data_IF_378253519226
#
_entry.id   IF_378253519226
#
_cell.length_a   1.000
_cell.length_b   1.000
_cell.length_c   1.000
_cell.angle_alpha   90.00
_cell.angle_beta   90.00
_cell.angle_gamma   90.00
#
_symmetry.space_group_name_H-M   'P 1'
#
loop_
_entity.id
_entity.type
_entity.pdbx_description
1 polymer ?
#
# COMPACT_ATOMS: atom_id res chain seq x y z
N UNK A 1 -22.37 24.70 1.93
CA UNK A 1 -21.36 24.95 3.14
C UNK A 1 -21.06 23.31 4.04
N UNK A 2 -19.64 23.81 4.18
CA UNK A 2 -18.80 24.42 4.88
C UNK A 2 -16.99 24.17 4.05
N UNK A 3 -15.99 25.32 4.61
CA UNK A 3 -14.67 24.89 4.15
C UNK A 3 -13.86 24.28 4.97
N UNK A 4 -12.68 23.55 4.98
CA UNK A 4 -11.74 23.35 5.18
C UNK A 4 -10.92 22.40 4.27
N UNK A 5 -9.96 22.93 3.39
CA UNK A 5 -8.35 22.19 2.99
C UNK A 5 -7.63 23.65 2.81
N UNK A 6 -7.59 24.68 3.12
CA UNK A 6 -6.48 25.73 2.72
C UNK A 6 -5.00 26.18 3.37
N UNK A 7 -4.61 24.47 3.89
CA UNK A 7 -3.62 24.85 4.47
C UNK A 7 -2.67 23.90 4.21
N UNK A 8 -2.63 22.62 3.50
CA UNK A 8 -1.93 21.97 3.09
C UNK A 8 -1.20 22.33 1.37
N UNK A 9 -0.10 22.63 1.35
CA UNK A 9 0.83 22.99 0.20
C UNK A 9 0.39 22.07 -0.21
N UNK A 10 -0.09 21.52 -2.26
CA UNK A 10 -0.55 20.39 -2.46
C UNK A 10 0.82 19.51 -2.96
N UNK A 11 1.84 20.85 -2.73
CA UNK A 11 3.29 20.39 -3.77
C UNK A 11 4.02 19.51 -1.81
N UNK A 12 3.43 19.75 -1.11
CA UNK A 12 4.13 19.17 -0.09
C UNK A 12 3.34 17.81 0.11
N UNK A 13 2.11 17.58 -0.03
CA UNK A 13 1.34 16.54 -0.10
C UNK A 13 1.78 15.17 -1.36
N UNK A 14 2.44 16.13 -2.18
CA UNK A 14 2.87 15.28 -3.54
C UNK A 14 4.17 15.03 -2.98
N UNK A 15 4.88 15.45 -2.30
CA UNK A 15 6.37 15.52 -2.00
C UNK A 15 6.53 14.08 -0.72
N UNK A 16 5.27 14.15 -0.15
CA UNK A 16 4.89 12.81 0.74
C UNK A 16 4.72 11.55 0.21
N UNK A 17 3.71 11.79 -0.90
CA UNK A 17 3.54 10.62 -1.57
C UNK A 17 4.42 10.12 -2.32
N UNK A 18 5.09 10.32 -2.93
CA UNK A 18 6.42 10.56 -3.61
C UNK A 18 7.21 9.16 -2.93
N UNK A 19 6.87 8.08 -2.91
CA UNK A 19 7.53 6.33 -3.15
C UNK A 19 7.96 6.32 -1.49
N UNK A 20 7.87 6.62 -0.86
CA UNK A 20 8.18 6.33 0.60
C UNK A 20 7.12 5.76 1.27
N UNK A 21 5.56 6.19 1.54
CA UNK A 21 4.87 5.59 2.44
C UNK A 21 3.78 4.88 1.52
N UNK A 22 3.74 4.87 0.27
CA UNK A 22 2.75 3.55 -0.37
C UNK A 22 2.60 2.22 0.00
N UNK A 23 4.43 1.98 0.40
CA UNK A 23 4.84 0.55 0.99
C UNK A 23 4.14 0.44 2.21
N UNK A 24 4.47 1.54 3.10
CA UNK A 24 3.64 1.70 4.62
C UNK A 24 2.22 1.29 4.68
N UNK A 25 1.40 1.98 3.76
CA UNK A 25 -0.10 1.50 3.58
C UNK A 25 -0.48 0.49 3.11
N UNK A 26 0.36 -0.01 2.35
CA UNK A 26 0.20 -1.40 1.72
C UNK A 26 0.68 -2.23 2.81
N UNK A 27 1.43 -1.99 3.48
CA UNK A 27 1.59 -3.11 4.95
C UNK A 27 0.59 -3.19 5.77
N UNK A 28 0.06 -1.98 6.63
CA UNK A 28 -1.00 -1.63 7.20
C UNK A 28 -1.56 -2.12 6.83
N UNK A 29 -2.57 -2.26 5.32
CA UNK A 29 -3.84 -3.16 4.74
C UNK A 29 -3.53 -4.72 4.95
N UNK A 30 -2.33 -5.10 4.31
CA UNK A 30 -2.39 -6.34 5.06
C UNK A 30 -2.36 -6.87 6.32
N UNK A 31 -1.98 -6.00 7.40
CA UNK A 31 -1.62 -6.57 8.66
C UNK A 31 -3.69 -6.65 9.18
N UNK A 32 -4.06 -5.38 8.49
CA UNK A 32 -5.68 -4.83 9.05
C UNK A 32 -6.18 -5.72 8.31
N UNK A 33 -5.72 -6.54 6.93
CA UNK A 33 -6.77 -8.07 6.49
C UNK A 33 -6.35 -9.29 6.96
N UNK A 34 -5.35 -9.19 8.36
CA UNK A 34 -4.72 -10.33 9.01
C UNK A 34 -3.60 -11.12 7.88
N UNK A 35 -3.24 -10.51 6.97
CA UNK A 35 -2.46 -11.61 5.72
C UNK A 35 -2.13 -11.58 4.73
N UNK A 36 -3.81 -11.15 4.09
CA UNK A 36 -4.66 -11.05 3.07
C UNK A 36 -4.02 -10.60 2.67
N UNK A 37 -3.09 -10.38 1.58
CA UNK A 37 -2.29 -9.61 0.44
C UNK A 37 -3.62 -9.44 -0.99
N UNK A 38 -4.87 -10.09 -0.93
CA UNK A 38 -5.23 -9.89 -1.97
C UNK A 38 -6.34 -8.75 -1.75
N UNK A 39 -6.54 -9.25 -0.77
CA UNK A 39 -7.76 -7.90 0.34
C UNK A 39 -7.42 -6.77 0.19
N UNK A 40 -5.87 -6.95 0.42
CA UNK A 40 -4.94 -5.38 1.00
C UNK A 40 -5.14 -4.69 -0.57
N UNK A 41 -4.49 -5.36 -1.99
CA UNK A 41 -4.68 -4.92 -2.79
C UNK A 41 -5.84 -4.66 -3.18
N UNK A 42 -6.79 -4.68 -3.24
CA UNK A 42 -8.62 -3.99 -3.32
C UNK A 42 -8.30 -3.05 -2.52
N UNK A 43 -7.98 -2.98 -1.11
CA UNK A 43 -8.19 -1.74 -0.54
C UNK A 43 -7.52 -0.68 -1.15
N UNK A 44 -6.08 -1.21 -1.84
CA UNK A 44 -5.65 0.22 -2.34
C UNK A 44 -6.33 0.63 -3.48
N UNK A 45 -6.83 0.31 -4.21
CA UNK A 45 -7.60 0.06 -5.47
C UNK A 45 -8.82 1.10 -5.17
N UNK A 46 -9.04 0.90 -4.02
CA UNK A 46 -10.61 1.79 -3.62
C UNK A 46 -9.93 3.39 -2.66
N UNK A 47 -9.08 2.81 -1.99
CA UNK A 47 -8.47 4.04 -1.50
C UNK A 47 -8.38 4.82 -2.79
N UNK A 48 -7.31 4.70 -3.96
CA UNK A 48 -7.43 5.55 -5.22
C UNK A 48 -8.62 5.90 -5.60
N UNK A 49 -9.81 5.14 -5.97
CA UNK A 49 -10.65 5.44 -6.28
C UNK A 49 -11.85 6.61 -5.59
N UNK A 50 -11.45 6.70 -4.33
CA UNK A 50 -11.60 7.49 -3.15
C UNK A 50 -11.08 8.84 -3.30
N UNK A 51 -10.56 8.56 -3.86
CA UNK A 51 -9.22 9.79 -4.22
C UNK A 51 -8.15 10.11 -3.04
N UNK A 52 -7.53 9.11 -2.03
CA UNK A 52 -6.62 8.67 -1.14
C UNK A 52 -5.45 8.56 -1.98
N UNK A 53 -5.58 8.33 -2.63
CA UNK A 53 -3.78 7.56 -3.51
C UNK A 53 -4.31 8.27 -4.66
N UNK A 54 -3.72 9.27 -5.27
CA UNK A 54 -3.30 9.64 -6.70
C UNK A 54 -3.54 9.15 -7.50
N UNK A 55 -4.57 9.48 -8.33
CA UNK A 55 -4.68 8.58 -9.93
C UNK A 55 -3.77 8.18 -10.60
N UNK A 56 -2.42 8.91 -10.69
CA UNK A 56 -1.42 8.74 -11.42
C UNK A 56 -0.38 7.94 -10.96
N UNK A 57 -1.01 7.10 -9.68
CA UNK A 57 0.01 6.25 -9.17
C UNK A 57 -0.36 4.98 -9.88
N UNK A 58 0.65 4.37 -10.67
CA UNK A 58 0.67 2.99 -10.67
C UNK A 58 0.59 2.12 -9.99
N UNK A 59 -1.11 1.49 -9.42
CA UNK A 59 -0.85 0.51 -8.29
C UNK A 59 -0.66 -1.02 -8.85
N UNK A 60 -1.02 -1.47 -10.12
CA UNK A 60 -0.13 -2.48 -10.67
C UNK A 60 1.21 -2.67 -10.79
N UNK A 61 1.73 -1.36 -11.59
CA UNK A 61 3.46 -1.16 -11.56
C UNK A 61 3.65 -1.79 -9.99
N UNK A 62 3.10 -1.20 -8.59
CA UNK A 62 3.55 -1.34 -7.61
C UNK A 62 3.30 -2.49 -7.26
N UNK A 63 2.50 -3.24 -7.45
CA UNK A 63 2.25 -4.96 -7.29
C UNK A 63 3.32 -5.87 -7.56
N UNK A 64 3.31 -5.39 -9.03
CA UNK A 64 4.51 -5.88 -9.79
C UNK A 64 5.97 -5.70 -9.14
N UNK A 65 6.16 -4.67 -8.38
CA UNK A 65 7.35 -4.72 -7.87
C UNK A 65 7.57 -5.59 -6.56
N UNK A 66 6.18 -5.23 -6.10
CA UNK A 66 6.29 -6.33 -4.76
C UNK A 66 6.60 -7.92 -4.60
N UNK A 67 5.96 -8.28 -5.88
CA UNK A 67 6.59 -9.74 -6.54
C UNK A 67 7.67 -9.95 -6.82
N UNK A 68 8.30 -9.29 -7.81
CA UNK A 68 9.87 -8.84 -8.18
C UNK A 68 10.55 -9.14 -6.84
N UNK A 69 10.69 -7.95 -5.87
CA UNK A 69 11.01 -7.86 -4.27
C UNK A 69 10.94 -9.03 -3.57
N UNK A 70 9.99 -10.22 -4.20
CA UNK A 70 9.90 -11.81 -3.25
C UNK A 70 9.19 -10.94 -2.24
N UNK A 71 8.14 -10.02 -1.83
CA UNK A 71 7.81 -9.69 -0.67
C UNK A 71 6.02 -10.51 -0.55
N UNK A 72 5.83 -10.56 -1.92
CA UNK A 72 4.63 -11.24 -1.96
C UNK A 72 4.74 -12.30 -3.36
N UNK A 73 4.26 -13.46 -3.25
CA UNK A 73 4.62 -14.95 -4.15
C UNK A 73 2.76 -15.39 -4.54
N UNK A 74 3.08 -15.75 -5.57
CA UNK A 74 1.49 -16.65 -5.51
C UNK A 74 2.01 -17.98 -5.20
N UNK A 75 0.91 -18.46 -4.39
CA UNK A 75 0.64 -19.54 -3.90
C UNK A 75 -0.18 -20.49 -4.74
N UNK A 76 0.02 -21.50 -4.29
CA UNK A 76 -0.18 -22.80 -5.35
C UNK A 76 -1.36 -22.57 -5.38
N UNK A 77 -2.49 -21.99 -5.28
CA UNK A 77 -3.89 -22.00 -5.94
C UNK A 77 -4.05 -20.46 -6.95
N UNK A 78 -3.23 -20.19 -6.93
CA UNK A 78 -3.15 -18.93 -8.33
C UNK A 78 -3.15 -17.58 -7.75
N UNK A 79 -3.23 -17.07 -6.25
CA UNK A 79 -3.58 -16.25 -5.90
C UNK A 79 -2.59 -15.47 -5.06
N UNK A 80 -2.29 -13.92 -4.46
CA UNK A 80 -0.89 -13.84 -4.24
C UNK A 80 -0.80 -13.48 -2.21
N UNK A 81 0.16 -14.39 -2.10
CA UNK A 81 0.17 -13.97 -0.46
C UNK A 81 1.69 -13.88 0.05
N UNK A 82 2.04 -13.58 0.79
CA UNK A 82 3.13 -12.98 1.74
C UNK A 82 3.87 -14.16 1.54
N UNK A 83 5.16 -13.50 1.37
CA UNK A 83 6.35 -14.10 1.46
C UNK A 83 6.93 -14.44 3.45
N UNK A 84 7.76 -15.68 3.82
CA UNK A 84 8.12 -15.38 4.99
C UNK A 84 8.73 -14.27 5.21
N UNK A 85 9.64 -13.73 4.16
CA UNK A 85 10.65 -12.64 4.14
C UNK A 85 9.97 -11.08 4.01
N UNK A 86 8.38 -11.46 3.28
CA UNK A 86 7.66 -9.99 3.68
C UNK A 86 6.90 -10.21 4.94
N UNK A 87 6.42 -11.38 5.52
CA UNK A 87 5.57 -11.09 6.90
C UNK A 87 6.85 -10.79 7.98
N UNK A 88 7.97 -11.35 7.50
CA UNK A 88 8.91 -10.36 9.00
C UNK A 88 9.14 -9.09 8.56
N UNK A 89 9.35 -8.45 7.09
CA UNK A 89 9.33 -7.12 7.17
C UNK A 89 7.97 -6.16 7.47
N UNK A 90 6.91 -6.53 7.18
CA UNK A 90 5.88 -6.19 8.16
C UNK A 90 5.76 -5.79 9.44
N UNK A 91 5.84 -7.37 10.39
CA UNK A 91 6.09 -7.10 11.23
C UNK A 91 7.03 -5.92 12.20
N UNK A 92 8.16 -5.71 11.45
CA UNK A 92 8.94 -5.12 11.93
C UNK A 92 8.78 -3.85 11.51
N UNK A 93 7.96 -3.22 10.49
CA UNK A 93 7.47 -2.30 10.01
C UNK A 93 6.22 -1.40 11.08
N UNK A 94 5.93 -2.28 11.45
CA UNK A 94 4.75 -2.59 12.85
C UNK A 94 4.91 -1.85 14.32
N UNK A 95 6.47 -1.91 14.46
CA UNK A 95 7.23 -1.73 15.70
C UNK A 95 8.36 -0.42 15.53
N UNK A 96 8.28 -0.23 13.87
CA UNK A 96 9.27 1.39 14.19
C UNK A 96 8.25 2.71 14.13
N UNK A 97 7.56 2.64 15.01
CA UNK A 97 6.31 4.12 15.50
C UNK A 97 7.44 4.84 16.40
#
# INVERSE_FOLDING_TARGET
MRHRFHYLDPELLKALLAGEELQRVFNQLVLAAGGDVEQAMEWMRQLQEEGYIDESVDLEAFFAKLEENRQVARNGEGGLSLTSGGERRIRRSAFEQ
#
